data_IF_346663636436
#
_entry.id   IF_346663636436
#
_cell.length_a   1.000
_cell.length_b   1.000
_cell.length_c   1.000
_cell.angle_alpha   90.00
_cell.angle_beta   90.00
_cell.angle_gamma   90.00
#
_symmetry.space_group_name_H-M   'P 1'
#
loop_
_entity.id
_entity.type
_entity.pdbx_description
1 polymer ?
#
# COMPACT_ATOMS: atom_id res chain seq x y z
N UNK A 1 3.39 -7.22 -0.87
CA UNK A 1 2.68 -6.50 -0.99
C UNK A 1 2.88 -5.35 -1.01
N UNK A 2 2.49 -4.51 -1.83
CA UNK A 2 2.87 -3.15 -2.28
C UNK A 2 2.60 -1.62 -1.82
N UNK A 3 3.10 -1.08 -0.89
CA UNK A 3 2.46 0.48 -0.50
C UNK A 3 2.84 1.44 -1.36
N UNK A 4 1.97 1.88 -2.24
CA UNK A 4 2.19 2.79 -3.05
C UNK A 4 1.70 4.24 -2.79
N UNK A 5 1.88 4.71 -1.71
CA UNK A 5 1.21 6.25 -1.43
C UNK A 5 2.64 6.36 -0.36
N UNK A 6 2.85 7.81 -1.13
CA UNK A 6 4.00 8.67 -0.11
C UNK A 6 3.47 8.97 1.15
N UNK A 7 2.11 9.54 0.67
CA UNK A 7 1.18 9.65 1.77
C UNK A 7 0.99 8.99 3.23
N UNK A 8 0.78 7.58 2.24
CA UNK A 8 0.58 6.22 3.67
C UNK A 8 2.00 5.69 4.14
N UNK A 9 3.19 5.82 3.02
CA UNK A 9 4.36 5.63 3.73
C UNK A 9 5.02 6.50 4.83
N UNK A 10 4.36 7.57 4.38
CA UNK A 10 4.94 8.55 5.47
C UNK A 10 3.89 8.32 6.85
N UNK A 11 2.98 8.30 7.16
CA UNK A 11 1.69 7.67 7.70
C UNK A 11 2.06 6.22 8.90
N UNK A 12 2.55 5.92 8.09
CA UNK A 12 3.14 4.15 8.29
C UNK A 12 4.30 4.41 9.04
N UNK A 13 5.46 5.39 8.75
CA UNK A 13 6.63 5.34 9.56
C UNK A 13 5.97 6.26 10.83
N UNK A 14 4.82 7.20 10.77
CA UNK A 14 4.21 7.57 12.45
C UNK A 14 4.00 6.44 13.05
N UNK A 15 3.02 5.84 12.41
CA UNK A 15 2.13 4.35 13.20
C UNK A 15 3.35 3.92 14.17
N UNK A 16 4.83 3.59 13.39
CA UNK A 16 5.82 2.60 13.76
C UNK A 16 6.66 3.47 14.75
N UNK A 17 6.52 4.31 15.06
CA UNK A 17 6.80 5.75 16.54
C UNK A 17 6.27 5.86 16.92
N UNK A 18 4.86 5.81 17.07
CA UNK A 18 3.92 5.84 17.79
C UNK A 18 3.25 4.73 18.52
N UNK A 19 3.67 3.84 18.63
CA UNK A 19 2.85 2.70 19.35
C UNK A 19 2.08 3.13 20.83
N UNK A 20 2.42 3.77 21.20
CA UNK A 20 1.69 3.67 22.80
C UNK A 20 0.67 4.33 22.38
N UNK A 21 0.05 4.73 21.20
CA UNK A 21 -1.20 5.64 21.10
C UNK A 21 -1.94 4.06 20.38
N UNK A 22 -1.39 2.96 20.70
CA UNK A 22 -2.05 1.48 20.12
C UNK A 22 -2.83 0.85 21.18
N UNK A 23 -4.19 0.26 21.43
CA UNK A 23 -4.47 -0.58 22.36
C UNK A 23 -3.75 -1.76 22.23
N UNK A 24 -4.00 -2.08 23.66
CA UNK A 24 -3.39 -3.64 24.82
C UNK A 24 -3.46 -4.68 23.78
N UNK A 25 -4.76 -4.74 22.97
CA UNK A 25 -4.99 -5.92 22.13
C UNK A 25 -3.80 -5.92 20.92
N UNK A 26 -3.95 -4.79 20.07
CA UNK A 26 -3.11 -4.75 18.96
C UNK A 26 -1.48 -4.59 19.24
N UNK A 27 -0.87 -4.75 20.77
CA UNK A 27 0.36 -4.39 21.51
C UNK A 27 0.65 -5.66 21.28
N UNK A 28 -0.37 -6.12 21.89
CA UNK A 28 -0.37 -8.20 22.66
C UNK A 28 -0.01 -8.76 21.40
N UNK A 29 -1.00 -8.54 20.40
CA UNK A 29 -1.12 -9.36 18.81
C UNK A 29 -0.03 -8.61 17.61
N UNK A 30 0.93 -7.66 18.02
CA UNK A 30 1.80 -7.05 16.91
C UNK A 30 2.82 -6.14 17.43
N UNK A 31 4.16 -6.95 18.15
CA UNK A 31 5.34 -6.02 18.95
C UNK A 31 5.23 -4.83 17.47
N UNK A 32 5.20 -5.35 16.88
CA UNK A 32 5.43 -4.62 14.87
C UNK A 32 4.96 -4.70 14.13
N UNK A 33 3.81 -3.77 14.11
CA UNK A 33 2.78 -4.54 13.50
C UNK A 33 2.18 -3.88 11.54
N UNK A 34 4.00 -3.14 11.80
CA UNK A 34 4.02 -2.65 10.35
C UNK A 34 5.86 -3.08 9.76
N UNK A 35 6.19 -3.85 10.64
CA UNK A 35 7.69 -4.41 10.08
C UNK A 35 7.41 -5.77 9.82
N UNK A 36 7.21 -5.93 8.48
CA UNK A 36 7.12 -7.68 8.10
C UNK A 36 7.69 -7.72 6.65
N UNK A 37 8.34 -8.95 6.46
CA UNK A 37 9.23 -8.76 5.12
C UNK A 37 8.38 -8.45 3.83
N UNK A 38 7.57 -8.83 3.93
CA UNK A 38 6.51 -8.73 2.34
C UNK A 38 5.88 -7.31 2.23
N UNK A 39 5.81 -6.14 3.25
CA UNK A 39 5.77 -4.85 3.30
C UNK A 39 7.00 -4.16 2.40
N UNK A 40 6.43 -3.71 1.11
CA UNK A 40 7.33 -3.17 0.41
C UNK A 40 6.42 -1.72 -0.46
N UNK A 41 7.39 -0.91 0.49
CA UNK A 41 7.30 0.66 0.22
C UNK A 41 7.79 1.52 -1.12
N UNK A 42 7.27 1.43 -2.23
CA UNK A 42 7.43 2.47 -3.31
C UNK A 42 7.23 3.38 -3.18
N UNK A 43 8.80 3.87 -2.60
CA UNK A 43 8.79 5.85 -2.65
C UNK A 43 8.84 6.30 -3.78
N UNK A 44 9.59 6.21 -4.94
CA UNK A 44 9.81 6.91 -6.45
C UNK A 44 8.48 6.67 -6.81
N UNK A 45 8.53 7.61 -8.31
CA UNK A 45 7.43 7.56 -9.25
C UNK A 45 7.74 6.27 -9.89
N UNK A 46 9.29 6.22 -10.33
CA UNK A 46 9.54 4.96 -10.95
C UNK A 46 9.54 3.88 -10.90
N UNK A 47 9.29 3.71 -9.62
CA UNK A 47 9.60 1.85 -8.68
C UNK A 47 7.90 1.85 -9.09
N UNK A 48 6.90 2.93 -8.60
CA UNK A 48 5.26 2.87 -8.80
C UNK A 48 4.84 2.51 -10.80
N UNK A 49 5.34 3.28 -11.76
CA UNK A 49 5.45 2.87 -13.43
C UNK A 49 5.93 1.61 -12.83
N UNK A 50 7.30 0.72 -13.12
CA UNK A 50 7.47 -0.35 -12.59
C UNK A 50 6.30 -1.14 -12.19
N UNK A 51 5.96 -1.12 -11.08
CA UNK A 51 4.03 -1.97 -10.93
C UNK A 51 3.42 -2.27 -11.87
N UNK A 52 3.02 -1.41 -12.76
CA UNK A 52 2.28 -1.51 -13.59
C UNK A 52 2.54 -2.58 -14.57
N UNK A 53 3.81 -3.43 -14.57
CA UNK A 53 4.03 -4.25 -15.72
C UNK A 53 4.64 -4.91 -14.62
N UNK A 54 4.35 -5.41 -13.55
CA UNK A 54 4.39 -6.35 -12.66
C UNK A 54 3.84 -7.78 -13.43
N UNK A 55 4.42 -8.87 -13.59
CA UNK A 55 3.68 -9.92 -14.27
C UNK A 55 3.52 -11.30 -12.99
N UNK A 56 3.67 -10.58 -11.84
CA UNK A 56 3.26 -11.82 -10.70
C UNK A 56 2.07 -11.79 -9.61
N UNK A 57 1.64 -12.96 -9.48
CA UNK A 57 0.78 -11.77 -8.52
C UNK A 57 1.12 -10.98 -7.15
N UNK A 58 0.41 -9.70 -7.10
CA UNK A 58 0.78 -8.90 -5.96
C UNK A 58 -0.19 -8.14 -5.46
N UNK A 59 -0.56 -7.43 -4.31
CA UNK A 59 -1.41 -6.64 -3.72
C UNK A 59 -0.49 -5.00 -4.00
N UNK A 60 -1.52 -4.28 -4.41
CA UNK A 60 -0.80 -2.82 -4.54
C UNK A 60 -2.03 -2.25 -3.39
N UNK A 61 -1.43 -1.26 -2.53
CA UNK A 61 -2.61 -0.61 -1.33
C UNK A 61 -2.15 1.09 -2.07
N UNK A 62 -2.67 1.84 -2.94
CA UNK A 62 -2.77 2.84 -3.41
C UNK A 62 -3.91 3.69 -3.05
N UNK A 63 -3.61 4.83 -2.75
CA UNK A 63 -4.72 6.07 -2.16
C UNK A 63 -4.78 6.92 -3.83
N UNK A 64 -5.97 7.64 -3.97
CA UNK A 64 -6.55 8.45 -2.62
C UNK A 64 -7.89 7.19 -2.96
N UNK A 65 -8.69 7.32 -1.46
CA UNK A 65 -9.52 6.04 -1.30
C UNK A 65 -10.64 6.14 -2.28
N UNK A 66 -11.03 7.60 -2.80
CA UNK A 66 -12.09 7.49 -3.50
C UNK A 66 -11.76 7.98 -5.43
N UNK A 67 -10.56 7.31 -5.42
CA UNK A 67 -9.64 6.85 -6.70
C UNK A 67 -9.94 8.41 -7.79
N UNK A 68 -9.97 9.34 -7.06
CA UNK A 68 -9.83 10.76 -8.16
C UNK A 68 -8.51 11.11 -8.81
N UNK A 69 -7.70 10.63 -8.08
CA UNK A 69 -6.30 11.33 -8.05
C UNK A 69 -4.98 10.73 -7.38
N UNK A 70 -3.86 10.47 -7.60
CA UNK A 70 -2.52 9.94 -7.36
C UNK A 70 -2.54 8.74 -8.12
N UNK A 71 -1.52 7.92 -7.44
CA UNK A 71 -1.12 6.59 -7.94
C UNK A 71 -1.94 5.25 -8.30
N UNK A 72 -2.90 5.10 -7.49
CA UNK A 72 -4.44 4.66 -7.78
C UNK A 72 -4.96 4.92 -9.16
N UNK A 73 -5.19 5.96 -9.85
CA UNK A 73 -5.34 6.27 -11.28
C UNK A 73 -4.15 5.96 -12.16
N UNK A 74 -3.35 5.61 -11.95
CA UNK A 74 -2.13 4.60 -13.04
C UNK A 74 -2.14 3.45 -13.11
N UNK A 75 -2.52 2.92 -11.64
CA UNK A 75 -2.70 1.22 -11.39
C UNK A 75 -4.62 0.74 -12.26
N UNK A 76 -5.13 1.64 -12.15
CA UNK A 76 -6.47 1.50 -12.67
C UNK A 76 -6.48 1.47 -14.30
N UNK A 77 -5.72 2.35 -14.75
CA UNK A 77 -5.55 2.73 -15.85
C UNK A 77 -4.99 1.44 -16.78
N UNK A 78 -3.70 1.12 -16.03
CA UNK A 78 -3.20 -0.18 -16.74
C UNK A 78 -3.52 -1.50 -16.15
N UNK A 79 -4.69 -1.51 -14.95
CA UNK A 79 -4.65 -2.66 -15.24
C UNK A 79 -6.58 -3.26 -14.71
N UNK A 80 -7.28 -2.17 -14.83
CA UNK A 80 -8.65 -2.42 -14.76
C UNK A 80 -9.22 -3.36 -15.78
N UNK A 81 -8.74 -3.22 -17.02
CA UNK A 81 -9.74 -3.85 -18.14
C UNK A 81 -9.12 -5.35 -17.77
N UNK A 82 -7.76 -5.69 -17.21
CA UNK A 82 -7.45 -7.53 -17.01
C UNK A 82 -8.43 -8.07 -16.26
N UNK A 83 -9.02 -9.31 -16.30
CA UNK A 83 -9.90 -9.92 -15.72
C UNK A 83 -9.46 -10.63 -14.97
N UNK A 84 -7.90 -10.70 -15.00
CA UNK A 84 -7.45 -11.36 -13.50
C UNK A 84 -7.05 -10.67 -12.89
N UNK A 85 -7.44 -9.35 -12.35
CA UNK A 85 -6.97 -8.20 -11.38
C UNK A 85 -8.23 -8.13 -10.67
N UNK A 86 -8.58 -7.67 -9.02
CA UNK A 86 -9.69 -7.81 -8.43
C UNK A 86 -9.31 -6.00 -7.60
N UNK A 87 -10.21 -5.29 -8.33
CA UNK A 87 -10.58 -4.11 -7.05
C UNK A 87 -11.32 -4.42 -6.18
N UNK A 88 -10.41 -3.88 -5.04
CA UNK A 88 -10.95 -4.29 -3.49
C UNK A 88 -11.24 -2.68 -2.88
N UNK A 89 -12.86 -2.33 -2.95
CA UNK A 89 -12.59 -1.21 -1.93
C UNK A 89 -12.66 -1.46 -0.12
N UNK A 90 -11.89 -1.06 0.47
CA UNK A 90 -12.04 -1.04 1.98
C UNK A 90 -12.71 0.05 2.39
#
# INVERSE_FOLDING_TARGET
MFLDSPLSIKATEIFKRHTEDFDEEALHKYAHPFDFPELICTESIEDSIKLNAYEGPCIIIAGNGMCTAGRITHHLKHGLWNKNNTLLFV
#
